data_IF_077932298939
#
_entry.id   IF_077932298939
#
_cell.length_a   1.000
_cell.length_b   1.000
_cell.length_c   1.000
_cell.angle_alpha   90.00
_cell.angle_beta   90.00
_cell.angle_gamma   90.00
#
_symmetry.space_group_name_H-M   'P 1'
#
loop_
_entity.id
_entity.type
_entity.pdbx_description
1 polymer ?
#
# COMPACT_ATOMS: atom_id res chain seq x y z
N UNK A 1 26.88 -29.88 62.34
CA UNK A 1 27.24 -31.06 61.07
C UNK A 1 27.03 -30.05 59.89
N UNK A 2 28.82 -29.44 59.61
CA UNK A 2 29.48 -28.85 58.37
C UNK A 2 28.15 -27.85 57.63
N UNK A 3 28.00 -26.57 57.90
CA UNK A 3 27.84 -25.87 56.82
C UNK A 3 28.93 -25.60 56.00
N UNK A 4 28.77 -26.41 54.83
CA UNK A 4 29.60 -26.47 53.49
C UNK A 4 29.56 -25.19 52.75
N UNK A 5 30.77 -24.10 53.04
CA UNK A 5 30.93 -22.81 52.50
C UNK A 5 31.11 -23.52 50.90
N UNK A 6 29.91 -23.20 50.11
CA UNK A 6 30.48 -23.44 48.51
C UNK A 6 31.30 -22.93 48.08
N UNK A 7 31.79 -21.39 48.55
CA UNK A 7 32.82 -20.38 47.79
C UNK A 7 34.16 -20.84 47.90
N UNK A 8 34.94 -21.54 48.79
CA UNK A 8 36.55 -22.25 48.30
C UNK A 8 36.54 -23.22 47.82
N UNK A 9 35.13 -23.99 47.26
CA UNK A 9 34.88 -25.25 46.74
C UNK A 9 34.88 -24.72 44.97
N UNK A 10 34.35 -23.99 45.16
CA UNK A 10 34.20 -22.49 43.52
C UNK A 10 35.41 -22.48 43.00
N UNK A 11 35.89 -21.30 44.05
CA UNK A 11 37.35 -20.73 44.07
C UNK A 11 38.48 -21.52 43.60
N UNK A 12 38.46 -22.89 44.09
CA UNK A 12 39.00 -24.12 44.27
C UNK A 12 39.17 -24.75 42.14
N UNK A 13 38.04 -24.37 41.61
CA UNK A 13 37.60 -24.87 40.67
C UNK A 13 37.61 -23.65 39.35
N UNK A 14 36.73 -23.06 39.84
CA UNK A 14 36.86 -21.92 38.37
C UNK A 14 38.19 -20.26 39.04
N UNK A 15 38.67 -20.33 39.89
CA UNK A 15 39.80 -19.88 40.16
C UNK A 15 38.78 -18.03 40.01
N UNK A 16 39.81 -17.21 39.39
CA UNK A 16 39.44 -15.70 39.33
C UNK A 16 38.25 -15.65 38.48
N UNK A 17 37.72 -16.28 37.59
CA UNK A 17 36.21 -16.23 36.61
C UNK A 17 35.22 -16.95 37.79
N UNK A 18 35.44 -16.75 38.99
CA UNK A 18 33.96 -17.29 40.26
C UNK A 18 33.50 -16.21 40.37
N UNK A 19 31.97 -16.53 40.26
CA UNK A 19 31.20 -15.64 41.30
C UNK A 19 31.49 -15.23 42.45
N UNK A 20 31.09 -13.82 42.70
CA UNK A 20 31.15 -13.00 43.28
C UNK A 20 30.48 -13.83 44.86
N UNK A 21 30.90 -13.23 46.03
CA UNK A 21 30.53 -14.03 47.61
C UNK A 21 29.27 -13.43 47.41
N UNK A 22 28.95 -12.48 47.32
CA UNK A 22 27.34 -12.22 47.73
C UNK A 22 26.48 -12.87 46.40
N UNK A 23 27.02 -12.81 45.23
CA UNK A 23 26.39 -13.72 44.28
C UNK A 23 25.99 -15.24 45.02
N UNK A 24 26.64 -16.03 45.15
CA UNK A 24 26.92 -17.02 45.71
C UNK A 24 25.74 -17.32 46.89
N UNK A 25 25.94 -16.17 48.27
CA UNK A 25 25.16 -15.52 49.39
C UNK A 25 23.93 -15.85 48.69
N UNK A 26 23.44 -15.09 47.85
CA UNK A 26 21.96 -14.91 46.87
C UNK A 26 21.17 -15.79 46.74
N UNK A 27 22.18 -16.93 46.29
CA UNK A 27 21.47 -18.23 45.57
C UNK A 27 21.25 -18.85 46.93
N UNK A 28 22.30 -19.09 48.11
CA UNK A 28 22.32 -20.07 48.59
C UNK A 28 21.06 -19.45 49.65
N UNK A 29 20.56 -18.41 50.42
CA UNK A 29 19.09 -18.24 50.30
C UNK A 29 18.23 -18.49 49.34
N UNK A 30 17.95 -18.26 47.51
CA UNK A 30 17.24 -18.64 47.53
C UNK A 30 17.02 -20.12 47.62
N UNK A 31 17.73 -20.88 47.31
CA UNK A 31 17.89 -22.40 47.46
C UNK A 31 17.23 -23.14 48.89
N UNK A 32 17.69 -22.51 49.53
CA UNK A 32 17.26 -22.53 51.01
C UNK A 32 15.86 -22.30 51.26
N UNK A 33 15.20 -21.31 50.73
CA UNK A 33 13.84 -21.14 50.82
C UNK A 33 12.76 -21.89 49.58
N UNK A 34 13.98 -23.20 48.81
CA UNK A 34 13.01 -23.96 48.33
C UNK A 34 12.69 -23.48 46.55
N UNK A 35 13.36 -22.14 46.33
CA UNK A 35 13.81 -22.15 45.00
C UNK A 35 14.46 -22.84 44.14
N UNK A 36 14.16 -23.32 43.21
CA UNK A 36 15.35 -25.00 42.28
C UNK A 36 15.64 -24.05 41.25
N UNK A 37 14.56 -23.11 40.41
CA UNK A 37 14.57 -22.38 39.34
C UNK A 37 16.45 -21.71 38.93
N UNK A 38 17.03 -22.19 37.99
CA UNK A 38 18.55 -21.81 37.80
C UNK A 38 18.43 -20.72 36.74
N UNK A 39 17.05 -20.49 35.89
CA UNK A 39 17.38 -19.34 35.13
C UNK A 39 16.99 -17.91 35.77
N UNK A 40 17.08 -17.15 34.88
CA UNK A 40 16.81 -15.72 35.22
C UNK A 40 15.69 -15.62 35.37
N UNK A 41 15.33 -15.13 36.21
CA UNK A 41 13.41 -14.30 35.74
C UNK A 41 13.79 -13.31 34.85
N UNK A 42 12.71 -13.09 34.46
CA UNK A 42 12.60 -12.06 33.44
C UNK A 42 12.68 -10.50 33.79
N UNK A 43 13.45 -10.16 33.55
CA UNK A 43 14.11 -8.78 33.80
C UNK A 43 12.88 -7.98 33.33
N UNK A 44 12.90 -7.22 34.38
CA UNK A 44 12.32 -5.84 33.88
C UNK A 44 12.65 -5.31 32.66
N UNK A 45 13.06 -5.33 31.76
CA UNK A 45 13.93 -4.56 31.03
C UNK A 45 13.30 -2.60 30.62
N UNK A 46 14.15 -1.74 30.20
CA UNK A 46 13.49 -0.67 30.05
C UNK A 46 12.05 -0.85 29.06
N UNK A 47 11.25 0.15 29.12
CA UNK A 47 9.99 -0.11 28.49
C UNK A 47 10.43 0.06 27.33
N UNK A 48 10.57 -0.52 25.99
CA UNK A 48 11.11 -0.13 24.99
C UNK A 48 9.55 0.33 23.73
N UNK A 49 8.84 0.43 24.46
CA UNK A 49 7.27 1.03 23.66
C UNK A 49 7.25 2.61 24.63
N UNK A 50 6.99 3.40 23.81
CA UNK A 50 6.59 5.08 24.10
C UNK A 50 5.01 4.56 23.55
N UNK A 51 4.81 3.89 23.35
CA UNK A 51 3.47 3.16 23.51
C UNK A 51 2.91 2.58 24.84
N UNK A 52 1.58 3.14 25.10
CA UNK A 52 1.06 2.94 26.70
C UNK A 52 -0.15 1.71 26.07
N UNK A 53 -1.27 0.88 26.95
CA UNK A 53 -2.03 0.03 26.18
C UNK A 53 -3.45 1.19 25.81
N UNK A 54 -3.28 2.67 26.86
CA UNK A 54 -4.10 3.08 26.12
C UNK A 54 -4.01 3.77 24.99
N UNK A 55 -2.71 4.08 24.59
CA UNK A 55 -2.55 5.04 23.28
C UNK A 55 -3.14 3.65 22.34
N UNK A 56 -2.88 2.25 22.23
CA UNK A 56 -3.74 1.25 21.47
C UNK A 56 -4.68 1.25 21.13
N UNK A 57 -5.66 1.37 22.46
CA UNK A 57 -7.21 1.87 22.88
C UNK A 57 -7.76 3.36 21.90
N UNK A 58 -6.89 4.29 22.42
CA UNK A 58 -7.07 5.49 21.75
C UNK A 58 -7.02 5.12 19.67
N UNK A 59 -5.89 4.92 19.57
CA UNK A 59 -6.20 3.89 18.26
C UNK A 59 -6.75 3.43 17.39
N UNK A 60 -7.32 2.51 18.37
CA UNK A 60 -8.48 1.44 17.96
C UNK A 60 -10.09 2.40 17.66
N UNK A 61 -10.19 3.10 18.58
CA UNK A 61 -11.51 4.18 18.45
C UNK A 61 -11.06 5.21 17.42
N UNK A 62 -9.88 5.67 17.15
CA UNK A 62 -10.19 6.59 16.08
C UNK A 62 -10.03 5.93 14.68
N UNK A 63 -9.62 4.82 14.04
CA UNK A 63 -9.51 4.68 12.95
C UNK A 63 -10.99 3.49 12.78
N UNK A 64 -11.49 3.35 14.01
CA UNK A 64 -13.19 2.86 14.16
C UNK A 64 -14.15 4.11 13.69
N UNK A 65 -13.59 5.10 14.12
CA UNK A 65 -14.71 6.34 14.05
C UNK A 65 -14.23 7.14 12.97
N UNK A 66 -12.81 7.06 12.11
CA UNK A 66 -12.81 7.54 10.64
C UNK A 66 -11.79 6.60 10.01
N UNK A 67 -12.23 5.51 9.23
CA UNK A 67 -11.52 4.85 8.63
C UNK A 67 -10.47 5.09 7.32
N UNK A 68 -10.44 7.02 7.21
CA UNK A 68 -9.80 7.41 6.47
C UNK A 68 -8.90 8.78 7.04
N UNK A 69 -8.54 8.36 8.31
CA UNK A 69 -8.00 8.91 9.10
C UNK A 69 -6.50 8.80 8.46
N UNK A 70 -5.39 9.72 7.96
CA UNK A 70 -4.09 9.75 7.99
C UNK A 70 -3.36 8.86 9.00
N UNK A 71 -2.27 8.66 8.47
CA UNK A 71 -1.10 8.69 9.54
C UNK A 71 -0.35 9.61 10.21
N UNK A 72 -0.25 10.96 9.63
CA UNK A 72 0.24 11.67 9.74
C UNK A 72 -1.16 12.62 11.62
N UNK A 73 -2.23 12.67 10.56
CA UNK A 73 -3.23 12.97 11.83
C UNK A 73 -3.54 12.28 13.12
N UNK A 74 -3.31 10.57 12.94
CA UNK A 74 -3.45 9.93 13.83
C UNK A 74 -1.90 10.13 14.55
N UNK A 75 -0.64 10.04 14.18
CA UNK A 75 0.66 11.06 15.00
C UNK A 75 0.32 12.07 15.65
N UNK A 76 -0.35 12.99 14.85
CA UNK A 76 -0.78 14.36 15.89
C UNK A 76 -1.59 14.26 17.00
N UNK A 77 -2.63 13.39 16.72
CA UNK A 77 -3.91 12.75 17.87
C UNK A 77 -3.28 12.39 19.05
N UNK A 78 -2.32 11.37 18.78
CA UNK A 78 -1.85 10.38 19.61
C UNK A 78 -0.62 10.74 20.48
N UNK A 79 0.29 12.06 19.82
CA UNK A 79 1.38 12.83 19.90
C UNK A 79 2.30 11.94 20.41
N UNK A 80 1.90 11.16 19.26
CA UNK A 80 3.46 9.74 18.89
C UNK A 80 4.09 10.04 17.24
N UNK A 81 5.40 8.87 17.20
CA UNK A 81 5.81 8.99 16.28
C UNK A 81 5.76 8.36 15.03
N UNK A 82 6.34 8.50 13.96
CA UNK A 82 5.37 7.60 13.29
C UNK A 82 5.85 6.21 13.17
N UNK A 83 7.17 5.86 13.72
CA UNK A 83 7.57 4.77 13.73
C UNK A 83 6.64 3.77 15.28
N UNK A 84 6.29 4.79 16.09
CA UNK A 84 5.80 4.07 16.98
C UNK A 84 4.13 3.62 16.76
N UNK A 85 3.38 4.54 15.69
CA UNK A 85 2.05 4.13 15.48
C UNK A 85 2.26 2.93 14.19
N UNK A 86 3.02 2.66 13.21
CA UNK A 86 3.44 1.58 12.62
C UNK A 86 3.64 -0.02 13.17
N UNK A 87 3.97 0.30 14.56
CA UNK A 87 3.98 -0.65 15.38
C UNK A 87 2.67 -1.11 16.05
N UNK A 88 1.97 0.35 16.65
CA UNK A 88 0.57 0.25 17.10
C UNK A 88 -0.31 -0.64 15.86
N UNK A 89 -0.44 -0.43 14.84
CA UNK A 89 -1.20 -0.69 13.65
C UNK A 89 -0.52 -2.18 13.49
N UNK A 90 0.50 -2.56 13.83
CA UNK A 90 0.74 -3.61 13.22
C UNK A 90 0.55 -4.58 14.50
N UNK A 91 0.02 -4.54 16.09
CA UNK A 91 -0.64 -5.20 16.80
C UNK A 91 -1.57 -5.20 17.14
N UNK A 92 -2.59 -4.49 16.30
CA UNK A 92 -3.99 -4.06 16.19
C UNK A 92 -4.34 -4.99 14.63
N UNK A 93 -3.67 -5.36 13.96
CA UNK A 93 -3.47 -6.02 12.59
C UNK A 93 -4.44 -5.08 11.57
N UNK A 94 -3.80 -3.75 11.78
CA UNK A 94 -4.43 -2.68 10.44
C UNK A 94 -3.13 -2.69 9.97
N UNK A 95 -3.31 -2.66 8.49
CA UNK A 95 -3.28 -2.54 7.32
C UNK A 95 -3.14 -1.54 6.59
N UNK A 96 -2.35 -0.34 6.37
CA UNK A 96 -2.44 0.98 5.81
C UNK A 96 -2.60 0.26 3.95
N UNK A 97 -3.29 0.83 3.69
CA UNK A 97 -4.09 1.03 2.41
C UNK A 97 -3.44 2.25 1.29
N UNK A 98 -2.57 1.85 0.85
CA UNK A 98 -2.21 3.60 -0.08
C UNK A 98 -2.18 2.73 -1.61
N UNK A 99 -3.95 3.19 -1.93
CA UNK A 99 -4.33 3.12 -3.02
C UNK A 99 -3.66 4.48 -3.89
N UNK A 100 -2.58 4.29 -4.22
CA UNK A 100 -2.28 4.71 -5.87
C UNK A 100 -2.99 4.45 -7.51
N UNK A 101 -3.78 5.36 -7.72
CA UNK A 101 -4.49 4.90 -9.10
C UNK A 101 -3.55 5.08 -9.83
N UNK A 102 -2.97 3.80 -10.54
CA UNK A 102 -2.14 3.51 -11.28
C UNK A 102 -2.85 2.91 -12.55
N UNK A 103 -3.04 3.85 -13.57
CA UNK A 103 -3.70 3.38 -14.54
C UNK A 103 -3.02 1.89 -15.41
N UNK A 104 -4.06 0.77 -15.53
CA UNK A 104 -3.44 -0.34 -15.76
C UNK A 104 -2.49 0.01 -17.20
N UNK A 105 -2.97 0.71 -18.51
CA UNK A 105 -2.09 1.34 -19.43
C UNK A 105 -0.34 1.32 -19.03
N UNK A 106 -0.42 2.33 -17.85
CA UNK A 106 1.36 2.60 -17.45
C UNK A 106 1.65 1.26 -16.48
N UNK A 107 0.99 0.60 -16.55
CA UNK A 107 1.82 -0.76 -16.09
C UNK A 107 3.11 -0.89 -16.50
N UNK A 108 4.17 -1.71 -15.39
CA UNK A 108 5.15 -2.47 -16.19
C UNK A 108 4.93 -3.58 -16.90
N UNK A 109 4.15 -4.53 -16.88
CA UNK A 109 3.75 -5.54 -17.27
C UNK A 109 3.18 -4.84 -18.65
N UNK A 110 2.20 -4.24 -18.86
CA UNK A 110 1.64 -2.98 -20.05
C UNK A 110 2.95 -2.70 -20.69
N UNK A 111 3.33 -1.87 -20.37
CA UNK A 111 4.58 -1.11 -21.03
C UNK A 111 5.49 -1.74 -21.96
N UNK A 112 6.10 -3.13 -21.10
CA UNK A 112 6.91 -3.98 -21.70
C UNK A 112 6.93 -4.98 -22.89
N UNK A 113 5.18 -5.15 -22.75
CA UNK A 113 4.77 -6.48 -23.83
C UNK A 113 4.76 -5.15 -24.94
N UNK A 114 4.09 -3.50 -24.51
CA UNK A 114 3.77 -2.98 -25.51
C UNK A 114 5.34 -2.38 -26.50
N UNK A 115 6.59 -2.50 -25.91
CA UNK A 115 7.77 -2.27 -26.12
C UNK A 115 7.98 -3.73 -27.22
N UNK A 116 7.78 -4.76 -26.80
CA UNK A 116 7.61 -6.17 -27.26
C UNK A 116 7.38 -6.54 -28.74
N UNK A 117 6.02 -5.44 -29.14
CA UNK A 117 5.82 -4.99 -30.74
C UNK A 117 6.66 -4.03 -31.19
N UNK A 118 7.32 -3.75 -30.68
CA UNK A 118 8.78 -2.75 -31.61
C UNK A 118 7.29 -0.89 -31.77
N UNK A 119 6.02 -0.90 -30.46
CA UNK A 119 5.21 0.25 -31.09
C UNK A 119 5.47 1.52 -30.21
N UNK A 120 5.78 2.64 -30.91
CA UNK A 120 6.02 3.96 -29.89
C UNK A 120 4.90 4.23 -29.59
N UNK A 121 4.72 4.67 -28.00
CA UNK A 121 3.46 5.04 -27.07
C UNK A 121 2.87 6.39 -27.51
N UNK A 122 2.49 7.55 -27.59
CA UNK A 122 2.22 8.64 -28.19
C UNK A 122 1.73 9.09 -26.87
N UNK A 123 2.54 10.17 -26.37
CA UNK A 123 2.61 10.82 -25.19
C UNK A 123 0.64 11.30 -25.26
N UNK A 124 -0.56 11.12 -23.94
CA UNK A 124 -1.34 11.81 -24.00
C UNK A 124 -1.65 11.90 -22.43
N UNK A 125 -2.24 13.43 -22.30
CA UNK A 125 -2.56 14.05 -21.38
C UNK A 125 -3.55 13.77 -20.84
N UNK A 126 -3.54 13.47 -18.98
CA UNK A 126 -4.62 13.45 -18.74
C UNK A 126 -5.81 14.04 -18.89
N UNK A 127 -6.96 13.68 -18.39
CA UNK A 127 -8.46 14.12 -18.86
C UNK A 127 -8.76 14.55 -20.07
N UNK A 128 -8.40 14.35 -21.13
CA UNK A 128 -7.73 15.01 -22.72
C UNK A 128 -8.64 14.24 -23.64
N UNK A 129 -10.28 13.82 -23.36
CA UNK A 129 -11.15 12.87 -24.51
C UNK A 129 -11.09 13.59 -25.40
N UNK A 130 -11.42 14.73 -25.37
CA UNK A 130 -11.10 16.10 -26.90
C UNK A 130 -9.98 15.58 -27.57
N UNK A 131 -9.07 15.21 -27.30
CA UNK A 131 -7.36 14.64 -28.06
C UNK A 131 -7.29 13.40 -28.28
N UNK A 132 -8.88 12.46 -28.20
CA UNK A 132 -8.61 10.87 -28.33
C UNK A 132 -9.13 10.40 -29.35
N UNK A 133 -9.75 10.21 -30.60
CA UNK A 133 -9.94 9.56 -32.00
C UNK A 133 -11.34 9.20 -31.51
N UNK A 134 -11.19 7.91 -30.60
CA UNK A 134 -12.50 7.33 -29.73
C UNK A 134 -13.40 7.86 -29.01
N UNK A 135 -12.98 8.59 -28.75
CA UNK A 135 -14.04 9.50 -27.84
C UNK A 135 -14.68 10.93 -28.70
N UNK A 136 -13.94 11.52 -29.76
CA UNK A 136 -14.24 13.03 -30.00
C UNK A 136 -15.13 12.11 -31.46
N UNK A 137 -15.01 11.08 -31.91
CA UNK A 137 -15.16 10.89 -33.35
C UNK A 137 -15.64 9.40 -33.66
N UNK A 138 -15.34 8.56 -33.20
CA UNK A 138 -16.04 7.12 -32.95
C UNK A 138 -17.20 6.88 -32.49
N UNK A 139 -16.92 7.24 -30.86
CA UNK A 139 -18.24 6.61 -29.71
C UNK A 139 -19.55 7.11 -30.23
N UNK A 140 -19.65 8.43 -30.51
CA UNK A 140 -21.01 9.27 -30.75
C UNK A 140 -21.53 8.51 -31.38
N UNK A 141 -20.87 8.49 -32.74
CA UNK A 141 -22.17 8.11 -34.00
C UNK A 141 -22.58 6.12 -33.65
N UNK A 142 -21.18 5.99 -33.32
CA UNK A 142 -21.35 4.47 -32.77
C UNK A 142 -22.81 4.14 -31.46
N UNK A 143 -22.76 5.06 -30.81
CA UNK A 143 -23.79 5.05 -29.56
C UNK A 143 -25.34 5.29 -30.00
N UNK A 144 -25.00 6.25 -31.08
CA UNK A 144 -26.37 6.91 -31.91
C UNK A 144 -26.58 5.86 -32.95
N UNK A 145 -26.13 4.89 -33.38
CA UNK A 145 -26.44 3.64 -34.47
C UNK A 145 -26.71 3.33 -33.50
N UNK A 146 -26.55 2.50 -32.00
CA UNK A 146 -26.82 1.46 -31.39
C UNK A 146 -28.37 1.64 -30.49
N UNK A 147 -28.45 3.44 -30.61
CA UNK A 147 -29.61 3.96 -29.48
C UNK A 147 -30.53 2.95 -29.89
N UNK A 148 -31.45 2.91 -28.45
CA UNK A 148 -32.68 2.67 -28.48
C UNK A 148 -32.78 0.70 -28.87
N UNK A 149 -32.08 0.24 -29.12
CA UNK A 149 -31.90 -1.02 -29.17
C UNK A 149 -31.69 -1.89 -27.93
N UNK A 150 -32.38 -3.08 -27.94
CA UNK A 150 -32.61 -3.94 -26.54
C UNK A 150 -31.28 -5.28 -27.18
N UNK A 151 -30.38 -5.62 -26.39
CA UNK A 151 -29.52 -6.97 -26.75
C UNK A 151 -29.81 -7.40 -25.27
N UNK A 152 -30.45 -8.42 -25.53
CA UNK A 152 -30.63 -9.36 -24.54
C UNK A 152 -28.87 -10.42 -23.93
N UNK A 153 -28.28 -10.45 -24.37
CA UNK A 153 -27.00 -10.80 -24.23
C UNK A 153 -25.73 -10.25 -24.78
N UNK A 154 -24.84 -10.60 -23.76
CA UNK A 154 -23.02 -10.38 -24.50
C UNK A 154 -22.90 -10.39 -25.84
N UNK A 155 -23.42 -11.80 -26.81
CA UNK A 155 -22.77 -11.37 -28.10
C UNK A 155 -23.45 -11.21 -28.94
N UNK A 156 -24.58 -10.46 -29.15
CA UNK A 156 -25.51 -9.62 -29.50
C UNK A 156 -25.23 -8.62 -29.97
N UNK A 157 -24.83 -8.01 -28.57
CA UNK A 157 -24.00 -6.69 -28.53
C UNK A 157 -22.98 -6.55 -29.25
N UNK A 158 -21.52 -7.47 -29.00
CA UNK A 158 -20.60 -7.65 -29.45
C UNK A 158 -20.91 -7.65 -31.08
N UNK A 159 -21.94 -8.27 -31.61
CA UNK A 159 -21.94 -8.86 -32.95
C UNK A 159 -22.39 -7.46 -33.64
N UNK A 160 -23.38 -6.76 -32.93
CA UNK A 160 -24.00 -5.69 -33.08
C UNK A 160 -22.57 -4.33 -33.61
N UNK A 161 -22.15 -4.13 -32.33
CA UNK A 161 -20.92 -3.16 -32.42
C UNK A 161 -19.87 -3.55 -33.65
N UNK A 162 -19.24 -4.78 -33.41
CA UNK A 162 -18.93 -5.12 -34.90
C UNK A 162 -19.25 -4.94 -36.33
N UNK A 163 -20.60 -5.34 -36.41
CA UNK A 163 -21.31 -4.94 -37.56
C UNK A 163 -21.38 -3.28 -37.71
N UNK A 164 -21.67 -2.51 -36.99
CA UNK A 164 -21.46 -1.18 -37.21
C UNK A 164 -20.04 -0.73 -37.64
N UNK A 165 -18.73 -0.85 -36.58
CA UNK A 165 -17.32 -0.66 -37.21
C UNK A 165 -17.29 -1.71 -38.50
N UNK A 166 -17.56 -2.28 -38.80
CA UNK A 166 -17.75 -2.76 -40.13
C UNK A 166 -18.76 -1.94 -41.50
N UNK A 167 -19.26 -1.00 -41.00
CA UNK A 167 -20.59 -0.51 -41.88
C UNK A 167 -19.81 1.23 -42.23
N UNK A 168 -18.70 1.45 -41.17
CA UNK A 168 -18.43 2.59 -41.21
C UNK A 168 -17.31 2.69 -42.41
N UNK A 169 -17.22 3.62 -42.92
CA UNK A 169 -16.05 4.07 -44.58
C UNK A 169 -14.59 3.52 -44.24
N UNK A 170 -13.88 3.85 -44.94
CA UNK A 170 -12.48 4.28 -44.96
C UNK A 170 -11.97 5.65 -44.48
N UNK A 171 -12.95 6.28 -45.02
CA UNK A 171 -12.65 8.21 -44.74
C UNK A 171 -13.62 8.33 -43.63
N UNK A 172 -14.75 7.57 -43.24
CA UNK A 172 -14.86 7.89 -41.74
C UNK A 172 -13.43 7.88 -40.73
N UNK A 173 -12.65 7.02 -40.73
CA UNK A 173 -11.61 6.53 -39.83
C UNK A 173 -10.56 7.58 -40.53
N UNK A 174 -10.25 7.62 -41.62
CA UNK A 174 -9.29 8.75 -42.01
C UNK A 174 -9.57 9.95 -41.77
N UNK A 175 -10.71 10.99 -41.26
CA UNK A 175 -11.46 12.09 -40.98
C UNK A 175 -11.03 11.97 -39.36
N UNK A 176 -10.98 10.65 -38.45
CA UNK A 176 -10.42 11.27 -37.31
C UNK A 176 -9.26 11.54 -37.36
N UNK A 177 -7.65 10.69 -38.01
CA UNK A 177 -6.55 11.16 -37.65
C UNK A 177 -6.60 12.40 -38.26
N UNK A 178 -6.94 12.76 -39.32
CA UNK A 178 -6.85 14.18 -39.66
C UNK A 178 -7.26 14.88 -38.90
N UNK A 179 -8.06 14.89 -38.34
CA UNK A 179 -9.13 16.15 -37.50
C UNK A 179 -7.90 16.01 -36.35
N UNK A 180 -7.21 14.73 -35.54
CA UNK A 180 -6.06 14.95 -34.50
C UNK A 180 -5.46 16.00 -34.74
N UNK A 181 -4.36 15.81 -35.76
CA UNK A 181 -3.95 17.30 -36.42
C UNK A 181 -4.33 18.68 -36.00
N UNK A 182 -5.28 19.23 -36.19
CA UNK A 182 -6.43 20.13 -36.28
C UNK A 182 -6.41 20.45 -34.77
N UNK A 183 -7.02 19.63 -33.54
CA UNK A 183 -7.70 19.53 -32.51
C UNK A 183 -6.07 19.59 -31.49
N UNK A 184 -4.63 19.21 -31.69
CA UNK A 184 -3.67 19.74 -31.21
C UNK A 184 -3.57 20.61 -30.90
N UNK A 185 -3.32 21.44 -32.95
CA UNK A 185 -2.84 22.96 -33.11
C UNK A 185 -4.40 23.92 -32.09
N UNK A 186 -5.10 23.48 -32.11
CA UNK A 186 -6.43 24.29 -31.19
C UNK A 186 -6.18 24.02 -29.69
N UNK A 187 -5.59 22.65 -29.31
CA UNK A 187 -5.38 23.02 -28.10
C UNK A 187 -4.15 23.93 -27.23
N UNK A 188 -2.86 23.69 -28.45
CA UNK A 188 -1.56 24.91 -28.12
C UNK A 188 -2.09 26.40 -27.99
N UNK A 189 -3.07 26.61 -29.09
CA UNK A 189 -3.59 27.97 -29.52
C UNK A 189 -4.48 28.28 -28.42
N UNK A 190 -5.53 27.26 -27.99
CA UNK A 190 -5.96 27.40 -26.27
C UNK A 190 -5.17 27.31 -25.08
N UNK A 191 -4.00 27.47 -25.22
CA UNK A 191 -3.00 27.51 -24.17
C UNK A 191 -3.51 25.82 -23.02
N UNK A 192 -3.85 25.13 -23.72
CA UNK A 192 -3.90 23.42 -22.98
C UNK A 192 -5.03 23.58 -22.46
N UNK A 193 -5.97 24.20 -23.33
CA UNK A 193 -7.71 24.21 -22.52
C UNK A 193 -8.26 23.26 -23.70
N UNK A 194 -9.33 23.16 -23.02
CA UNK A 194 -10.28 22.00 -23.78
C UNK A 194 -10.66 22.68 -25.35
N UNK A 195 -10.71 21.68 -26.30
CA UNK A 195 -10.65 22.04 -27.82
C UNK A 195 -12.73 21.68 -27.98
N UNK A 196 -13.24 22.39 -28.20
CA UNK A 196 -14.80 22.50 -27.77
C UNK A 196 -14.81 21.78 -29.77
N UNK A 197 -15.84 21.07 -29.81
CA UNK A 197 -16.78 20.22 -30.94
C UNK A 197 -17.04 21.48 -32.58
#
# INVERSE_FOLDING_TARGET
PNKLHPLPRLLKVYGDNTVDVSAVRRWVVCFNSGESEVHDKPCPGRPCSATIPHDEQCLDQLIHTDRWITTRELCAWLNNGCNALDVMLGKLDYRKVCARWVLPHTSLETTTHTAKFGWTVLPHPPYSPDLASSHFHLFGPMKDGLHGQHFPDNDDIIAAVRKWLASASADFYERSIQALVHRWQKCIMNGGDYVEK
#
